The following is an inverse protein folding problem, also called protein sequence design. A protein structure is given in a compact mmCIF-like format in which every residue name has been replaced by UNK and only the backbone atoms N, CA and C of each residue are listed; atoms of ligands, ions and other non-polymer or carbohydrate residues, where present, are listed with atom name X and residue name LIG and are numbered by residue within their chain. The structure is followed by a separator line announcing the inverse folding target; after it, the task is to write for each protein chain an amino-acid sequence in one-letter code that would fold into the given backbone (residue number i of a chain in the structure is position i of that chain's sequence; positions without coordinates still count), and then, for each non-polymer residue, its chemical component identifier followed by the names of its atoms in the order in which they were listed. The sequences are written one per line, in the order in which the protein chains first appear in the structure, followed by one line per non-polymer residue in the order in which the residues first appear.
data_IF_832513330031
#
_entry.id   IF_832513330031
#
_cell.length_a   1.000
_cell.length_b   1.000
_cell.length_c   1.000
_cell.angle_alpha   90.00
_cell.angle_beta   90.00
_cell.angle_gamma   90.00
#
_symmetry.space_group_name_H-M   'P 1'
#
loop_
_entity.id
_entity.type
_entity.pdbx_description
1 polymer ?
#
# COMPACT_ATOMS: atom_id res chain seq x y z
N UNK A 1 -1.42 33.05 13.87
CA UNK A 1 -2.49 33.00 12.72
C UNK A 1 -1.51 32.27 11.22
N UNK A 2 -1.78 31.02 11.47
CA UNK A 2 -1.68 30.46 9.96
C UNK A 2 -2.94 30.42 8.75
N UNK A 3 -2.49 30.92 7.57
CA UNK A 3 -3.56 31.27 6.67
C UNK A 3 -3.80 29.67 5.83
N UNK A 4 -4.97 29.19 5.99
CA UNK A 4 -5.56 28.03 5.29
C UNK A 4 -6.22 28.10 4.39
N UNK A 5 -6.68 28.96 3.52
CA UNK A 5 -7.30 29.13 2.81
C UNK A 5 -6.05 29.00 1.45
N UNK A 6 -5.83 27.82 0.82
CA UNK A 6 -4.58 27.70 -0.49
C UNK A 6 -5.19 27.82 -1.83
N UNK A 7 -7.17 27.98 -1.96
CA UNK A 7 -7.99 28.43 -3.10
C UNK A 7 -7.16 29.76 -3.54
N UNK A 8 -7.29 30.36 -2.15
CA UNK A 8 -7.40 32.23 -2.72
C UNK A 8 -5.48 32.49 -2.54
N UNK A 9 -4.96 31.83 -2.29
CA UNK A 9 -3.77 31.83 -2.20
C UNK A 9 -2.81 32.72 -3.80
N UNK A 10 -2.59 33.75 -3.30
CA UNK A 10 -1.51 34.08 -4.71
C UNK A 10 -0.15 33.30 -4.95
N UNK A 11 0.28 33.02 -6.14
CA UNK A 11 1.74 32.97 -6.23
C UNK A 11 2.52 33.37 -5.31
N UNK A 12 3.56 32.92 -4.87
CA UNK A 12 4.63 33.69 -4.08
C UNK A 12 6.00 34.40 -5.44
N UNK A 13 6.21 35.47 -4.98
CA UNK A 13 6.94 36.30 -6.12
C UNK A 13 8.98 36.06 -5.45
N UNK A 14 8.57 35.40 -4.50
CA UNK A 14 10.31 35.29 -4.03
C UNK A 14 10.39 34.15 -3.57
N UNK A 15 11.73 33.49 -3.13
CA UNK A 15 12.28 32.27 -2.48
C UNK A 15 11.93 32.71 -1.07
N UNK A 16 12.26 33.75 -0.61
CA UNK A 16 12.00 33.89 0.83
C UNK A 16 10.48 34.12 1.51
N UNK A 17 9.56 34.41 0.50
CA UNK A 17 7.94 34.31 0.68
C UNK A 17 7.77 32.58 0.59
N UNK A 18 8.43 31.94 -0.50
CA UNK A 18 7.96 30.41 -0.44
C UNK A 18 8.18 30.17 1.22
N UNK A 19 9.85 30.41 1.24
CA UNK A 19 10.51 29.41 2.26
C UNK A 19 9.25 29.99 3.96
N UNK A 20 9.12 31.05 3.79
CA UNK A 20 7.91 31.63 4.86
C UNK A 20 6.75 30.57 4.80
N UNK A 21 5.91 30.30 3.41
CA UNK A 21 4.70 29.91 3.43
C UNK A 21 5.37 28.27 3.57
N UNK A 22 6.36 27.90 3.22
CA UNK A 22 7.06 26.19 3.90
C UNK A 22 6.78 25.78 5.38
N UNK A 23 7.16 26.98 5.73
CA UNK A 23 7.81 27.29 7.27
C UNK A 23 6.04 26.71 7.63
N UNK A 24 5.61 28.01 7.80
CA UNK A 24 3.59 27.90 7.83
C UNK A 24 3.38 26.46 7.91
N UNK A 25 3.38 26.08 6.74
CA UNK A 25 2.84 24.64 6.19
C UNK A 25 3.07 23.34 6.99
N UNK A 26 4.27 23.13 7.46
CA UNK A 26 5.34 22.33 7.92
C UNK A 26 4.78 22.31 9.32
N UNK A 27 4.42 23.56 10.10
CA UNK A 27 4.22 24.06 11.56
C UNK A 27 2.88 23.66 11.79
N UNK A 28 1.75 24.20 10.40
CA UNK A 28 0.62 23.48 10.68
C UNK A 28 0.64 22.22 10.92
N UNK A 29 0.92 21.42 9.88
CA UNK A 29 0.84 19.61 9.52
C UNK A 29 1.51 19.19 11.21
N UNK A 30 2.79 19.57 11.61
CA UNK A 30 2.82 19.28 12.89
C UNK A 30 2.16 19.53 13.98
N UNK A 31 1.41 20.85 14.15
CA UNK A 31 0.30 20.61 14.92
C UNK A 31 -1.25 20.12 14.96
N UNK A 32 -1.57 19.22 13.31
CA UNK A 32 -2.09 18.69 13.89
C UNK A 32 -1.83 17.42 14.05
N UNK A 33 -0.95 17.04 13.79
CA UNK A 33 -0.40 15.26 13.87
C UNK A 33 -0.06 15.45 15.45
N UNK A 34 0.43 16.50 16.03
CA UNK A 34 0.65 16.84 17.39
C UNK A 34 -1.03 16.51 18.31
N UNK A 35 -1.58 17.53 17.93
CA UNK A 35 -3.29 17.20 18.17
C UNK A 35 -3.94 15.78 18.52
N UNK A 36 -3.88 15.19 17.34
CA UNK A 36 -4.33 14.20 16.96
C UNK A 36 -3.75 12.70 18.06
N UNK A 37 -2.19 12.91 18.09
CA UNK A 37 -1.75 12.54 18.95
C UNK A 37 -1.87 12.48 20.33
N UNK A 38 -2.22 13.41 20.54
CA UNK A 38 -2.39 13.94 22.04
C UNK A 38 -4.13 13.66 22.29
N UNK A 39 -5.33 13.34 21.66
CA UNK A 39 -6.60 12.91 21.68
C UNK A 39 -6.21 10.96 21.53
N UNK A 40 -5.48 10.46 20.94
CA UNK A 40 -5.61 9.12 20.94
C UNK A 40 -4.47 8.81 22.26
N UNK A 41 -3.38 9.56 23.10
CA UNK A 41 -2.91 9.51 24.40
C UNK A 41 -4.42 9.72 25.52
N UNK A 42 -5.03 10.70 25.52
CA UNK A 42 -6.05 10.94 25.90
C UNK A 42 -6.71 9.48 26.31
N UNK A 43 -7.45 9.54 24.92
CA UNK A 43 -8.54 8.05 24.21
C UNK A 43 -7.77 6.79 25.53
N UNK A 44 -6.68 6.78 25.23
CA UNK A 44 -5.73 5.24 25.83
C UNK A 44 -6.17 5.63 27.27
N UNK A 45 -5.76 6.77 27.81
CA UNK A 45 -6.33 7.05 29.20
C UNK A 45 -7.54 6.65 30.29
N UNK A 46 -8.33 7.03 28.98
CA UNK A 46 -9.58 6.88 29.45
C UNK A 46 -9.87 5.36 29.50
N UNK A 47 -9.66 4.58 28.41
CA UNK A 47 -9.75 2.82 27.86
C UNK A 47 -8.82 2.59 29.15
N UNK A 48 -7.83 2.87 29.88
CA UNK A 48 -6.97 2.13 30.94
C UNK A 48 -6.31 3.09 32.20
N UNK A 49 -7.25 3.05 33.07
CA UNK A 49 -6.64 4.18 34.24
C UNK A 49 -5.10 4.24 34.77
N UNK A 50 -4.83 2.80 34.21
CA UNK A 50 -3.16 2.45 34.29
C UNK A 50 -1.84 3.00 33.26
N UNK A 51 -2.57 3.83 31.94
CA UNK A 51 -1.54 4.02 31.32
C UNK A 51 -0.87 4.75 31.69
N UNK A 52 -0.11 5.59 31.26
CA UNK A 52 1.08 6.54 31.63
C UNK A 52 1.36 7.06 29.91
N UNK A 53 0.28 9.01 30.04
CA UNK A 53 0.34 9.41 28.98
C UNK A 53 1.56 9.81 28.71
N UNK A 54 2.80 9.99 27.49
CA UNK A 54 3.50 10.89 27.21
C UNK A 54 3.12 12.33 27.43
N UNK A 55 4.58 12.52 27.24
CA UNK A 55 4.74 14.20 28.01
C UNK A 55 4.77 14.79 26.60
N UNK A 56 3.95 16.13 26.69
CA UNK A 56 4.17 16.96 25.88
C UNK A 56 5.20 16.97 24.75
N UNK A 57 6.28 17.00 25.40
CA UNK A 57 7.78 17.30 24.66
C UNK A 57 7.93 16.25 23.89
N UNK A 58 7.57 14.74 24.41
CA UNK A 58 7.81 13.28 23.63
C UNK A 58 6.77 13.52 22.42
N UNK A 59 5.07 13.71 22.31
CA UNK A 59 4.13 14.12 21.61
C UNK A 59 4.79 15.17 20.10
N UNK A 60 5.46 16.23 20.84
CA UNK A 60 5.81 17.19 20.01
C UNK A 60 7.13 16.35 18.90
N UNK A 61 8.00 15.80 19.55
CA UNK A 61 9.04 15.12 18.88
C UNK A 61 8.10 14.31 18.11
N UNK A 62 7.83 13.12 18.54
CA UNK A 62 6.55 12.39 17.71
C UNK A 62 6.21 13.09 16.34
N UNK A 63 5.47 14.07 16.55
CA UNK A 63 4.53 14.76 15.27
C UNK A 63 5.71 15.81 14.55
N UNK A 64 6.92 16.06 15.23
CA UNK A 64 7.79 16.64 14.26
C UNK A 64 8.81 15.38 13.38
N UNK A 65 8.83 14.42 13.56
CA UNK A 65 9.96 13.44 12.80
C UNK A 65 8.56 12.93 11.98
N UNK A 66 6.71 12.38 11.97
CA UNK A 66 5.90 11.88 11.39
C UNK A 66 5.96 13.41 10.38
N UNK A 67 5.87 14.73 10.95
CA UNK A 67 5.72 15.40 9.63
C UNK A 67 7.31 15.37 8.65
N UNK A 68 8.56 15.24 8.88
CA UNK A 68 9.28 15.20 8.21
C UNK A 68 9.48 13.90 7.68
N UNK A 69 8.82 12.68 8.04
CA UNK A 69 8.94 11.31 7.44
C UNK A 69 7.61 11.58 6.42
N UNK A 70 6.53 12.02 6.53
CA UNK A 70 5.59 12.42 5.96
C UNK A 70 6.48 13.21 4.35
N UNK A 71 7.09 14.41 4.51
CA UNK A 71 7.45 15.06 3.32
C UNK A 71 8.65 14.09 2.80
N UNK A 72 9.36 13.66 3.09
CA UNK A 72 10.17 12.49 2.71
C UNK A 72 9.66 11.60 1.90
N UNK A 73 8.36 10.91 2.02
CA UNK A 73 7.59 9.86 1.48
C UNK A 73 7.10 10.89 0.23
N UNK A 74 6.51 12.23 0.26
CA UNK A 74 6.11 12.50 -0.82
C UNK A 74 7.10 13.13 -1.82
N UNK A 75 8.14 13.71 -1.23
CA UNK A 75 9.30 13.72 -2.39
C UNK A 75 9.56 12.63 -3.51
N UNK A 76 10.05 11.34 -2.45
CA UNK A 76 10.44 10.24 -2.69
C UNK A 76 9.84 9.61 -4.04
N UNK A 77 8.33 9.62 -3.43
CA UNK A 77 7.00 9.34 -4.73
C UNK A 77 7.26 10.38 -6.00
N UNK A 78 7.34 11.36 -5.81
CA UNK A 78 7.53 12.91 -6.85
C UNK A 78 8.72 12.22 -7.81
N UNK A 79 9.57 12.20 -7.16
CA UNK A 79 10.93 11.74 -7.91
C UNK A 79 10.86 10.17 -8.33
N UNK A 80 10.03 9.46 -8.46
CA UNK A 80 9.95 8.15 -8.33
C UNK A 80 8.89 7.98 -9.97
N UNK A 81 7.90 9.37 -9.99
CA UNK A 81 7.50 9.49 -10.93
C UNK A 81 7.94 9.80 -12.60
N UNK A 82 7.37 8.83 -13.55
CA UNK A 82 7.87 8.98 -15.21
C UNK A 82 7.05 9.45 -16.04
N UNK A 83 7.78 9.34 -17.14
CA UNK A 83 7.21 10.07 -18.29
C UNK A 83 6.01 9.17 -18.40
N UNK A 84 5.79 7.79 -17.91
CA UNK A 84 4.63 7.33 -18.38
C UNK A 84 2.96 7.82 -17.73
N UNK A 85 3.85 8.20 -16.47
CA UNK A 85 2.72 8.49 -15.57
C UNK A 85 1.94 9.84 -15.77
N UNK A 86 3.18 10.66 -15.90
CA UNK A 86 2.86 12.06 -16.82
C UNK A 86 1.83 12.09 -17.85
N UNK A 87 2.05 10.80 -18.78
CA UNK A 87 1.53 10.89 -20.30
C UNK A 87 0.34 10.13 -19.38
N UNK A 88 -0.05 9.04 -18.36
CA UNK A 88 -1.31 8.97 -18.14
C UNK A 88 -2.41 10.27 -17.45
N UNK A 89 -1.74 10.66 -16.90
CA UNK A 89 -2.47 12.32 -15.83
C UNK A 89 -2.85 12.82 -16.97
N UNK A 90 -1.81 13.42 -18.26
CA UNK A 90 -2.22 14.31 -19.21
C UNK A 90 -3.23 13.48 -20.15
N UNK A 91 -3.56 12.39 -20.94
CA UNK A 91 -4.45 11.75 -21.39
C UNK A 91 -5.92 11.42 -20.51
N UNK A 92 -5.79 11.61 -19.19
CA UNK A 92 -7.28 10.96 -18.69
C UNK A 92 -7.64 12.31 -18.02
N UNK A 93 -6.65 13.62 -18.22
CA UNK A 93 -7.28 14.67 -18.17
C UNK A 93 -8.07 15.30 -19.45
N UNK A 94 -7.33 14.65 -20.50
CA UNK A 94 -8.76 14.59 -21.77
C UNK A 94 -10.02 14.23 -22.31
N UNK A 95 -9.66 12.80 -21.42
CA UNK A 95 -10.64 11.90 -21.55
C UNK A 95 -11.88 12.49 -20.48
N UNK A 96 -11.62 12.68 -19.16
CA UNK A 96 -12.45 13.24 -18.48
C UNK A 96 -13.45 14.55 -18.74
N UNK A 97 -12.94 15.43 -19.53
CA UNK A 97 -13.94 16.35 -20.19
C UNK A 97 -14.69 15.85 -21.18
N UNK A 98 -14.83 14.40 -21.36
CA UNK A 98 -15.61 14.08 -22.34
C UNK A 98 -17.01 13.33 -21.65
N UNK A 99 -16.30 12.17 -20.46
CA UNK A 99 -16.92 11.63 -20.20
C UNK A 99 -16.21 11.32 -18.48
N UNK A 100 -17.30 12.05 -17.18
CA UNK A 100 -16.12 11.55 -16.22
C UNK A 100 -16.26 10.34 -15.70
N UNK A 101 -16.64 8.71 -16.43
CA UNK A 101 -16.76 7.62 -15.84
C UNK A 101 -15.24 7.08 -16.81
N UNK A 102 -14.87 7.39 -17.54
CA UNK A 102 -13.73 7.07 -18.56
C UNK A 102 -12.44 7.36 -18.48
N UNK A 103 -11.82 6.24 -18.47
CA UNK A 103 -10.60 6.36 -18.12
C UNK A 103 -9.27 5.39 -18.93
N UNK A 104 -8.66 6.58 -19.07
CA UNK A 104 -7.31 5.32 -19.75
C UNK A 104 -6.64 4.89 -18.54
N UNK A 105 -6.18 3.59 -19.13
CA UNK A 105 -5.59 2.44 -17.67
C UNK A 105 -4.43 2.07 -18.46
N UNK A 106 -2.93 2.62 -18.00
CA UNK A 106 -1.79 2.02 -18.33
C UNK A 106 -1.73 0.57 -17.91
N UNK A 107 -0.76 0.00 -18.37
CA UNK A 107 -0.70 -1.33 -18.44
C UNK A 107 -0.59 -1.94 -16.85
N UNK A 108 -0.15 -1.11 -15.64
CA UNK A 108 0.25 -1.64 -14.57
C UNK A 108 -1.45 -1.01 -14.15
N UNK A 109 -2.27 -0.17 -14.38
CA UNK A 109 -3.16 0.28 -13.69
C UNK A 109 -4.23 -0.85 -13.99
N UNK A 110 -4.26 -1.32 -15.61
CA UNK A 110 -5.15 -2.43 -16.39
C UNK A 110 -5.07 -3.56 -15.40
N UNK A 111 -3.75 -3.83 -14.96
CA UNK A 111 -3.52 -5.35 -13.96
C UNK A 111 -3.94 -5.13 -12.63
N UNK A 112 -3.70 -3.74 -11.91
CA UNK A 112 -4.19 -3.67 -10.82
C UNK A 112 -5.78 -3.70 -10.85
N UNK A 113 -6.29 -3.26 -11.76
CA UNK A 113 -7.96 -2.98 -12.08
C UNK A 113 -8.09 -4.18 -12.37
N UNK A 114 -7.75 -5.53 -13.23
CA UNK A 114 -8.00 -7.05 -13.22
C UNK A 114 -7.84 -7.99 -11.70
N UNK A 115 -7.43 -7.67 -10.95
CA UNK A 115 -7.00 -8.15 -9.61
C UNK A 115 -7.67 -7.16 -9.01
N UNK A 116 -8.27 -6.65 -8.75
CA UNK A 116 -9.35 -5.74 -8.51
C UNK A 116 -10.50 -6.08 -8.52
N UNK A 117 -10.79 -6.46 -9.21
CA UNK A 117 -12.28 -7.26 -10.35
C UNK A 117 -11.98 -8.59 -10.24
N UNK A 118 -11.36 -9.15 -10.42
CA UNK A 118 -11.58 -10.76 -9.89
C UNK A 118 -10.64 -10.98 -8.78
N UNK A 119 -10.23 -10.40 -8.05
CA UNK A 119 -9.75 -11.11 -6.57
C UNK A 119 -8.63 -12.16 -6.57
N UNK A 120 -7.65 -12.26 -7.34
CA UNK A 120 -6.88 -13.06 -7.91
C UNK A 120 -5.60 -12.49 -8.19
N UNK A 121 -4.60 -12.92 -7.99
CA UNK A 121 -3.42 -12.58 -8.29
C UNK A 121 -2.29 -13.86 -8.29
N UNK A 122 -1.56 -13.70 -9.29
CA UNK A 122 -0.27 -14.86 -9.39
C UNK A 122 0.95 -14.00 -8.99
N UNK A 123 1.60 -15.08 -7.69
CA UNK A 123 2.55 -14.04 -7.24
C UNK A 123 3.39 -15.05 -5.73
N UNK A 124 3.72 -14.09 -4.98
CA UNK A 124 4.27 -15.18 -4.04
C UNK A 124 3.04 -15.00 -2.87
N UNK A 125 2.62 -14.14 -2.87
CA UNK A 125 1.27 -14.19 -1.39
C UNK A 125 1.78 -13.04 -0.56
N UNK A 126 2.42 -11.88 -0.54
CA UNK A 126 2.72 -10.82 0.50
C UNK A 126 2.86 -10.00 -0.56
N UNK A 127 1.92 -8.74 0.60
CA UNK A 127 1.92 -6.94 0.35
C UNK A 127 3.61 -5.97 0.53
N UNK A 128 3.80 -5.77 0.09
CA UNK A 128 4.85 -4.87 -0.14
C UNK A 128 4.86 -3.40 0.04
N UNK A 129 5.98 -2.64 0.79
CA UNK A 129 5.59 -1.21 0.52
C UNK A 129 7.17 -0.66 0.40
N UNK A 130 7.04 0.44 -0.45
CA UNK A 130 8.65 1.08 -0.39
C UNK A 130 8.50 1.89 0.71
N UNK A 131 10.20 1.84 1.32
CA UNK A 131 9.78 3.07 2.71
C UNK A 131 11.51 3.15 2.55
N UNK A 132 11.83 4.37 1.51
CA UNK A 132 12.81 5.23 1.77
C UNK A 132 13.27 4.19 0.18
N UNK A 133 14.97 3.96 0.26
CA UNK A 133 14.99 3.10 -0.60
C UNK A 133 15.09 1.22 -0.52
N UNK A 134 13.67 0.83 0.48
CA UNK A 134 14.00 -0.40 0.96
C UNK A 134 12.14 -0.81 0.47
N UNK A 135 12.32 -1.87 -0.01
CA UNK A 135 11.03 -2.86 -0.15
C UNK A 135 10.67 -3.91 0.59
N UNK A 136 9.28 -3.35 1.79
CA UNK A 136 9.23 -4.48 2.91
C UNK A 136 7.99 -4.78 2.58
N UNK A 137 8.21 -6.40 3.87
CA UNK A 137 6.91 -6.70 3.46
C UNK A 137 5.93 -6.78 4.50
N UNK A 138 5.16 -5.84 4.74
CA UNK A 138 4.07 -5.44 5.44
C UNK A 138 2.83 -6.35 6.10
N UNK A 139 2.56 -7.82 5.01
CA UNK A 139 1.67 -8.57 5.17
C UNK A 139 2.21 -10.06 4.46
N UNK A 140 1.68 -11.30 5.37
CA UNK A 140 2.01 -12.23 4.35
C UNK A 140 0.69 -12.74 4.36
N UNK A 141 -0.30 -12.97 3.25
CA UNK A 141 -1.31 -13.28 2.82
C UNK A 141 -1.29 -14.72 2.92
N UNK A 142 -2.45 -15.64 4.20
CA UNK A 142 -2.55 -16.56 4.70
C UNK A 142 -2.60 -17.77 3.28
N UNK A 143 -2.35 -19.15 2.96
CA UNK A 143 -2.08 -19.88 2.14
C UNK A 143 -1.95 -19.67 1.12
N UNK A 144 -0.86 -18.51 1.02
CA UNK A 144 0.19 -17.97 -0.50
C UNK A 144 1.10 -18.85 -0.26
N UNK A 145 2.34 -18.89 -1.04
CA UNK A 145 3.67 -19.28 -1.44
C UNK A 145 4.06 -18.64 -0.35
N UNK A 146 4.33 -17.40 0.04
CA UNK A 146 5.76 -16.93 1.08
C UNK A 146 5.04 -17.47 2.42
N UNK A 147 3.56 -17.33 2.93
CA UNK A 147 3.20 -17.92 4.08
C UNK A 147 3.51 -19.49 3.83
N UNK A 148 3.12 -20.33 3.20
CA UNK A 148 3.72 -21.77 3.22
C UNK A 148 4.88 -22.20 3.53
N UNK A 149 6.13 -20.97 3.21
CA UNK A 149 7.54 -21.39 3.01
C UNK A 149 7.87 -21.62 4.53
N UNK A 150 7.32 -20.57 5.02
CA UNK A 150 7.40 -20.11 6.58
C UNK A 150 9.24 -19.68 6.53
N UNK A 151 9.54 -19.17 5.90
CA UNK A 151 10.84 -18.25 5.53
C UNK A 151 10.40 -16.83 5.56
N UNK A 152 9.15 -16.51 5.39
CA UNK A 152 9.47 -14.65 4.96
C UNK A 152 8.37 -14.51 6.35
N UNK A 153 8.64 -13.25 6.77
CA UNK A 153 7.65 -12.38 7.37
C UNK A 153 7.95 -11.24 7.49
N UNK A 154 6.66 -10.37 8.04
CA UNK A 154 6.39 -8.75 8.49
C UNK A 154 7.44 -8.53 8.70
N UNK A 155 7.84 -7.76 7.98
CA UNK A 155 9.15 -6.16 8.17
C UNK A 155 10.73 -6.91 7.58
N UNK A 156 10.49 -8.49 7.04
CA UNK A 156 11.73 -8.46 6.46
C UNK A 156 11.89 -7.83 5.08
N UNK A 157 12.87 -7.40 4.56
CA UNK A 157 13.06 -6.20 3.69
C UNK A 157 13.62 -7.08 2.32
N UNK A 158 13.32 -7.07 0.83
CA UNK A 158 13.37 -7.69 0.22
C UNK A 158 15.22 -6.76 -1.05
N UNK A 159 16.08 -7.55 -0.79
CA UNK A 159 17.04 -6.50 -1.30
C UNK A 159 17.50 -7.03 -2.97
N UNK A 160 17.09 -8.41 -2.93
CA UNK A 160 17.04 -8.66 -4.40
C UNK A 160 16.51 -9.58 -5.23
N UNK A 161 15.58 -9.98 -6.52
CA UNK A 161 15.28 -11.03 -7.00
C UNK A 161 15.84 -11.21 -7.94
N UNK A 162 15.45 -13.33 -8.24
CA UNK A 162 15.91 -13.30 -9.01
C UNK A 162 15.10 -14.67 -9.62
N UNK A 163 14.86 -14.78 -11.27
CA UNK A 163 13.98 -15.37 -11.73
C UNK A 163 14.68 -16.70 -11.95
N UNK A 164 13.84 -18.15 -12.18
CA UNK A 164 14.48 -19.22 -12.56
C UNK A 164 15.51 -19.69 -13.49
N UNK A 165 15.33 -19.04 -14.42
CA UNK A 165 16.28 -18.90 -15.85
C UNK A 165 17.19 -17.59 -16.21
N UNK A 166 17.31 -17.16 -15.13
CA UNK A 166 18.67 -15.78 -14.82
C UNK A 166 19.61 -16.34 -14.17
N UNK A 167 20.74 -15.99 -14.50
CA UNK A 167 21.88 -15.96 -13.93
C UNK A 167 22.39 -15.49 -12.45
N UNK A 168 22.50 -13.82 -12.56
CA UNK A 168 22.20 -12.67 -11.60
C UNK A 168 21.09 -12.40 -11.10
N UNK A 169 20.98 -12.01 -9.84
CA UNK A 169 20.27 -11.71 -8.87
C UNK A 169 19.86 -10.02 -9.30
N UNK A 170 18.76 -9.81 -9.79
CA UNK A 170 18.55 -7.99 -9.72
C UNK A 170 18.22 -7.77 -8.68
N UNK A 171 19.00 -6.51 -8.28
CA UNK A 171 18.83 -5.38 -7.03
C UNK A 171 17.55 -4.63 -7.09
N UNK A 172 16.70 -4.37 -6.19
CA UNK A 172 15.23 -3.87 -5.77
C UNK A 172 15.87 -2.45 -4.85
N UNK A 173 16.95 -2.34 -4.53
CA UNK A 173 17.14 -1.53 -3.24
C UNK A 173 16.92 0.22 -3.92
N UNK A 174 16.24 1.16 -4.18
CA UNK A 174 16.11 2.05 -4.37
C UNK A 174 14.81 2.19 -5.58
N UNK A 175 14.90 0.95 -6.29
CA UNK A 175 13.82 0.75 -7.31
C UNK A 175 12.27 0.92 -7.24
N UNK A 176 11.56 1.65 -7.92
CA UNK A 176 10.04 1.97 -7.69
C UNK A 176 9.31 0.93 -7.29
N UNK A 177 8.57 0.78 -6.18
CA UNK A 177 7.49 -0.32 -5.83
C UNK A 177 7.29 -1.04 -6.75
N UNK A 178 6.53 -0.44 -8.20
CA UNK A 178 5.63 -1.08 -9.21
C UNK A 178 6.69 -2.20 -10.47
N UNK A 179 7.81 -1.42 -10.31
CA UNK A 179 8.88 -2.29 -11.23
C UNK A 179 9.36 -3.75 -10.24
N UNK A 180 9.67 -3.81 -8.96
CA UNK A 180 9.79 -4.31 -8.40
C UNK A 180 8.91 -5.40 -7.87
N UNK A 181 7.73 -5.07 -7.98
CA UNK A 181 6.41 -5.87 -7.54
C UNK A 181 6.26 -6.85 -9.23
N UNK A 182 6.61 -6.26 -10.55
CA UNK A 182 6.32 -6.70 -11.28
C UNK A 182 7.56 -8.11 -11.51
N UNK A 183 8.60 -7.54 -11.11
CA UNK A 183 9.98 -8.45 -10.54
C UNK A 183 9.84 -9.73 -9.47
N UNK A 184 9.22 -9.65 -8.63
CA UNK A 184 8.35 -10.29 -7.65
C UNK A 184 7.20 -11.28 -8.12
N UNK A 185 6.17 -10.39 -8.86
CA UNK A 185 5.04 -11.22 -9.45
C UNK A 185 5.47 -12.20 -11.06
N UNK A 186 4.96 -13.18 -11.51
CA UNK A 186 5.06 -14.37 -12.77
C UNK A 186 3.68 -14.95 -12.30
N UNK A 187 3.96 -15.77 -13.54
CA UNK A 187 2.92 -16.73 -13.82
C UNK A 187 3.11 -17.88 -12.81
N UNK A 188 2.24 -18.49 -12.30
CA UNK A 188 1.82 -19.93 -11.32
C UNK A 188 2.72 -20.62 -11.89
N UNK A 189 3.20 -21.47 -11.33
CA UNK A 189 4.53 -22.72 -10.59
C UNK A 189 5.80 -22.34 -11.50
N UNK A 190 6.04 -20.87 -11.67
CA UNK A 190 7.92 -20.27 -11.77
C UNK A 190 8.24 -20.50 -10.86
N UNK A 191 9.54 -20.21 -10.83
CA UNK A 191 10.68 -19.97 -9.23
C UNK A 191 10.71 -18.48 -9.66
N UNK A 192 10.77 -18.14 -8.22
CA UNK A 192 11.49 -16.67 -8.04
C UNK A 192 12.57 -16.82 -6.74
N UNK A 193 13.58 -16.45 -6.37
CA UNK A 193 14.33 -16.69 -5.67
C UNK A 193 14.30 -15.31 -4.71
N UNK A 194 14.06 -14.45 -3.95
CA UNK A 194 14.57 -13.50 -3.21
C UNK A 194 15.54 -13.52 -2.36
N UNK A 195 16.55 -12.85 -2.74
CA UNK A 195 17.23 -12.02 -1.29
C UNK A 195 17.05 -11.29 -0.03
N UNK A 196 16.60 -11.85 1.09
CA UNK A 196 15.90 -11.14 2.08
C UNK A 196 17.01 -10.46 3.11
N UNK A 197 16.56 -9.77 3.86
CA UNK A 197 16.98 -9.57 5.45
C UNK A 197 16.32 -9.51 6.29
N UNK A 198 16.17 -10.41 7.03
CA UNK A 198 15.36 -10.74 7.88
C UNK A 198 15.18 -9.37 9.18
N UNK A 199 13.87 -9.32 9.51
CA UNK A 199 13.63 -8.10 10.70
C UNK A 199 14.04 -8.32 11.95
N UNK A 200 14.07 -9.83 12.57
CA UNK A 200 14.51 -9.95 13.58
C UNK A 200 15.88 -10.18 14.13
N UNK A 201 16.70 -11.13 12.91
CA UNK A 201 18.29 -11.06 13.17
C UNK A 201 19.12 -10.09 12.13
N UNK A 202 18.44 -9.53 11.17
CA UNK A 202 19.06 -8.86 10.08
C UNK A 202 20.35 -9.39 9.62
N UNK A 203 20.35 -10.63 9.84
CA UNK A 203 20.81 -11.76 8.51
C UNK A 203 20.40 -11.69 7.09
N UNK A 204 20.81 -12.10 5.84
CA UNK A 204 20.52 -11.69 4.71
C UNK A 204 20.77 -13.34 4.39
N UNK A 205 19.32 -13.60 3.54
CA UNK A 205 18.91 -15.52 3.47
C UNK A 205 18.51 -15.26 1.83
N UNK A 206 19.03 -16.45 0.96
CA UNK A 206 18.01 -16.47 -0.34
C UNK A 206 17.00 -17.57 0.03
N UNK A 207 15.68 -16.94 -0.34
CA UNK A 207 14.64 -17.61 -0.51
C UNK A 207 13.93 -17.88 -1.63
N UNK A 208 13.53 -19.44 -1.67
CA UNK A 208 13.24 -20.06 -3.18
C UNK A 208 11.53 -20.00 -3.25
N UNK A 209 10.75 -19.34 -3.65
CA UNK A 209 9.34 -19.26 -3.61
C UNK A 209 9.00 -19.84 -5.52
N UNK A 210 7.98 -20.64 -4.71
CA UNK A 210 7.21 -21.26 -6.43
C UNK A 210 5.81 -20.44 -6.46
N UNK A 211 5.24 -19.49 -7.21
CA UNK A 211 4.56 -18.42 -7.55
C UNK A 211 3.08 -19.61 -7.56
N UNK A 212 2.22 -18.69 -7.22
CA UNK A 212 0.91 -19.69 -7.10
C UNK A 212 -0.09 -18.22 -7.29
N UNK A 213 -1.89 -18.78 -7.77
CA UNK A 213 -2.55 -17.93 -7.65
C UNK A 213 -3.10 -17.87 -6.46
N UNK A 214 -3.11 -16.59 -5.74
CA UNK A 214 -3.50 -16.20 -4.41
C UNK A 214 -4.91 -15.36 -4.70
N UNK A 215 -5.85 -16.30 -3.72
CA UNK A 215 -6.95 -15.98 -3.85
C UNK A 215 -7.73 -14.86 -2.64
N UNK A 216 -7.65 -13.90 -2.66
CA UNK A 216 -7.71 -12.28 -1.80
C UNK A 216 -9.27 -12.84 -1.33
N UNK A 217 -9.24 -13.72 -0.25
CA UNK A 217 -10.70 -14.01 0.26
C UNK A 217 -11.96 -13.31 0.99
N UNK A 218 -11.39 -11.94 1.45
CA UNK A 218 -11.85 -11.02 1.53
C UNK A 218 -12.83 -9.65 0.24
N UNK A 219 -12.78 -11.06 -0.74
CA UNK A 219 -13.32 -9.96 -1.77
C UNK A 219 -14.41 -11.13 -2.10
N UNK A 220 -14.37 -11.88 -1.82
CA UNK A 220 -15.63 -12.96 -2.24
C UNK A 220 -16.56 -12.72 -1.29
N UNK A 221 -18.17 -13.08 -1.86
CA UNK A 221 -19.15 -13.18 -0.83
C UNK A 221 -19.09 -14.39 0.21
N UNK A 222 -19.85 -14.10 1.03
CA UNK A 222 -19.88 -14.73 2.40
C UNK A 222 -21.00 -15.06 2.89
N UNK A 223 -21.58 -16.00 3.57
CA UNK A 223 -22.93 -16.55 3.62
C UNK A 223 -22.39 -17.13 4.97
N UNK A 224 -23.47 -16.34 6.01
CA UNK A 224 -23.70 -17.40 7.46
C UNK A 224 -25.22 -17.52 7.80
N UNK A 225 -25.27 -18.42 8.50
CA UNK A 225 -26.83 -18.61 8.98
C UNK A 225 -26.88 -18.10 10.94
N UNK A 226 -27.78 -17.49 11.09
CA UNK A 226 -27.80 -16.94 12.49
C UNK A 226 -29.26 -17.99 12.88
N UNK A 227 -29.84 -18.18 14.14
CA UNK A 227 -30.66 -18.54 14.52
C UNK A 227 -31.29 -17.77 15.85
N UNK A 228 -32.40 -17.52 15.56
CA UNK A 228 -33.13 -16.03 16.50
C UNK A 228 -34.39 -16.92 16.79
N UNK A 229 -35.01 -16.86 18.01
CA UNK A 229 -36.56 -16.95 18.04
C UNK A 229 -37.11 -17.98 17.40
N UNK A 230 -36.46 -19.19 17.42
CA UNK A 230 -37.09 -20.19 16.75
C UNK A 230 -37.12 -20.34 15.10
N UNK A 231 -36.51 -19.26 14.32
CA UNK A 231 -36.62 -18.91 12.73
C UNK A 231 -34.62 -19.23 12.78
N UNK A 232 -34.64 -18.83 11.31
CA UNK A 232 -33.59 -19.09 10.33
C UNK A 232 -33.35 -17.53 9.59
N UNK A 233 -32.22 -17.12 10.10
CA UNK A 233 -32.06 -16.23 9.32
C UNK A 233 -30.21 -16.41 8.26
N UNK A 234 -30.49 -16.24 7.02
CA UNK A 234 -29.65 -16.40 6.15
C UNK A 234 -29.02 -14.85 5.77
N UNK A 235 -27.63 -14.72 6.11
CA UNK A 235 -26.81 -13.40 6.08
C UNK A 235 -25.65 -13.36 4.54
N UNK A 236 -25.86 -12.88 3.78
CA UNK A 236 -25.44 -12.57 2.65
C UNK A 236 -24.00 -11.42 2.80
N UNK A 237 -22.79 -11.20 3.34
CA UNK A 237 -21.93 -10.30 3.32
C UNK A 237 -21.27 -10.11 1.70
N UNK A 238 -21.58 -9.49 0.60
CA UNK A 238 -21.06 -8.99 -0.31
C UNK A 238 -20.03 -7.92 -0.62
N UNK A 239 -18.61 -7.91 -0.16
CA UNK A 239 -17.85 -6.93 0.14
C UNK A 239 -17.62 -5.90 -1.01
N UNK A 240 -17.60 -6.26 -2.04
CA UNK A 240 -17.38 -5.73 -3.59
C UNK A 240 -18.45 -7.05 -4.68
N UNK A 241 -18.80 -6.19 -5.80
CA UNK A 241 -18.57 -6.99 -7.16
C UNK A 241 -17.16 -7.64 -7.33
N UNK A 242 -17.35 -8.56 -7.99
CA UNK A 242 -16.30 -9.34 -8.70
C UNK A 242 -16.24 -10.60 -9.95
N UNK A 243 -15.88 -10.27 -10.83
CA UNK A 243 -15.71 -10.79 -12.09
C UNK A 243 -14.16 -10.70 -12.38
N UNK A 244 -14.08 -11.90 -12.88
CA UNK A 244 -12.26 -12.02 -13.70
C UNK A 244 -13.33 -11.97 -15.52
N UNK A 245 -12.81 -10.99 -15.76
CA UNK A 245 -12.49 -10.89 -17.59
C UNK A 245 -11.99 -11.39 -18.41
N UNK A 246 -11.27 -12.39 -18.13
CA UNK A 246 -10.30 -13.24 -18.74
C UNK A 246 -10.70 -14.73 -18.57
N UNK A 247 -12.11 -15.23 -17.75
CA UNK A 247 -11.84 -16.60 -17.21
C UNK A 247 -13.19 -16.32 -16.78
N UNK A 248 -14.14 -16.39 -17.97
CA UNK A 248 -16.12 -16.08 -17.81
C UNK A 248 -16.43 -17.34 -16.94
N UNK A 249 -15.75 -18.53 -16.71
CA UNK A 249 -15.75 -20.05 -15.87
C UNK A 249 -15.33 -19.25 -14.62
N UNK A 250 -14.89 -18.60 -13.96
CA UNK A 250 -14.06 -18.02 -12.63
C UNK A 250 -15.48 -17.99 -11.81
N UNK A 251 -14.74 -17.43 -10.52
CA UNK A 251 -16.15 -17.52 -9.55
C UNK A 251 -16.47 -15.33 -10.00
N UNK A 252 -17.63 -15.78 -9.80
CA UNK A 252 -18.04 -14.48 -9.63
C UNK A 252 -19.19 -13.31 -8.88
N UNK A 253 -19.81 -12.49 -8.52
CA UNK A 253 -20.23 -12.13 -7.60
C UNK A 253 -22.00 -12.68 -7.62
N UNK A 254 -22.41 -13.16 -8.99
CA UNK A 254 -23.70 -13.53 -9.34
C UNK A 254 -24.10 -15.06 -9.31
N UNK A 255 -22.60 -15.04 -9.58
CA UNK A 255 -23.39 -17.37 -8.82
C UNK A 255 -22.82 -17.38 -7.73
N UNK A 256 -21.91 -16.99 -6.92
CA UNK A 256 -21.52 -17.12 -5.57
C UNK A 256 -22.89 -16.39 -4.76
#
# INVERSE_FOLDING_TARGET
KIDTDYDNLKYVSSKAELTKRWKEQLKFNTLITYHDLKEDEESKKEADDSYEVKSDTELEKQARESTLSNMERYYDFTDDLEREDYFSVYINAIVEEFDPHTFYFAPQDKDRFDIAMSGKLEGIGARLVKDSDNITITEVISGGPAWRSDEITEGDVILKVKQEDEEDAVSIVGMRLDDAVDLIKGPKDTKVTLTVRKKVMGNIEDVVLVRDVIEIEETYAKTSMVKKDGKNFGIINLPKFYFDMEDYNSRNAASD
#
